data_IF_394571042594
#
_entry.id   IF_394571042594
#
_cell.length_a   1.000
_cell.length_b   1.000
_cell.length_c   1.000
_cell.angle_alpha   90.00
_cell.angle_beta   90.00
_cell.angle_gamma   90.00
#
_symmetry.space_group_name_H-M   'P 1'
#
loop_
_entity.id
_entity.type
_entity.pdbx_description
1 polymer ?
#
# COMPACT_ATOMS: atom_id res chain seq x y z
N UNK A 1 -18.92 -55.83 -33.78
CA UNK A 1 -17.61 -54.70 -33.22
C UNK A 1 -17.37 -53.74 -33.74
N UNK A 2 -17.76 -53.37 -34.39
CA UNK A 2 -17.84 -51.46 -34.45
C UNK A 2 -18.56 -50.36 -33.50
N UNK A 3 -19.82 -51.13 -32.92
CA UNK A 3 -20.30 -50.10 -31.83
C UNK A 3 -19.83 -50.38 -30.42
N UNK A 4 -18.76 -51.51 -30.14
CA UNK A 4 -17.75 -50.93 -29.13
C UNK A 4 -16.71 -49.86 -29.07
N UNK A 5 -16.16 -50.12 -30.31
CA UNK A 5 -15.32 -49.18 -30.42
C UNK A 5 -15.55 -47.33 -30.61
N UNK A 6 -16.80 -47.20 -31.20
CA UNK A 6 -17.52 -45.91 -31.23
C UNK A 6 -17.61 -45.62 -29.81
N UNK A 7 -18.25 -46.29 -28.67
CA UNK A 7 -18.31 -45.99 -27.48
C UNK A 7 -17.13 -45.66 -26.63
N UNK A 8 -16.20 -46.42 -27.08
CA UNK A 8 -14.75 -46.00 -26.72
C UNK A 8 -13.92 -44.82 -27.13
N UNK A 9 -14.74 -44.04 -28.30
CA UNK A 9 -13.86 -43.62 -28.75
C UNK A 9 -14.53 -41.92 -28.35
N UNK A 10 -16.39 -42.31 -27.96
CA UNK A 10 -16.84 -41.08 -27.42
C UNK A 10 -16.36 -40.94 -26.12
N UNK A 11 -15.79 -41.88 -25.41
CA UNK A 11 -15.21 -41.88 -23.73
C UNK A 11 -13.87 -41.07 -23.68
N UNK A 12 -13.07 -41.41 -24.47
CA UNK A 12 -12.25 -40.86 -24.97
C UNK A 12 -12.42 -38.94 -25.32
N UNK A 13 -12.90 -38.85 -25.93
CA UNK A 13 -13.12 -37.65 -26.29
C UNK A 13 -13.93 -36.98 -25.26
N UNK A 14 -14.80 -37.20 -24.20
CA UNK A 14 -15.48 -36.12 -22.90
C UNK A 14 -14.38 -36.26 -22.29
N UNK A 15 -13.18 -37.32 -22.23
CA UNK A 15 -12.28 -37.45 -20.85
C UNK A 15 -11.79 -36.30 -21.36
N UNK A 16 -11.14 -36.29 -22.88
CA UNK A 16 -10.63 -34.68 -23.32
C UNK A 16 -10.81 -33.96 -22.98
N UNK A 17 -12.06 -33.23 -23.27
CA UNK A 17 -13.19 -32.24 -22.80
C UNK A 17 -13.28 -32.30 -21.09
N UNK A 18 -13.04 -32.93 -20.21
CA UNK A 18 -13.06 -32.49 -19.25
C UNK A 18 -11.64 -32.27 -18.41
N UNK A 19 -10.81 -32.70 -19.37
CA UNK A 19 -9.14 -32.62 -18.81
C UNK A 19 -9.48 -31.24 -18.98
N UNK A 20 -9.56 -30.92 -20.78
CA UNK A 20 -9.45 -29.44 -20.79
C UNK A 20 -10.29 -27.97 -20.10
N UNK A 21 -11.53 -29.09 -19.83
CA UNK A 21 -12.06 -28.01 -18.93
C UNK A 21 -11.39 -27.86 -17.37
N UNK A 22 -10.85 -28.65 -16.60
CA UNK A 22 -9.99 -28.50 -15.66
C UNK A 22 -8.58 -27.95 -15.69
N UNK A 23 -8.07 -27.98 -17.09
CA UNK A 23 -7.09 -27.33 -17.19
C UNK A 23 -6.91 -25.56 -17.23
N UNK A 24 -8.54 -25.44 -17.78
CA UNK A 24 -8.46 -23.71 -18.31
C UNK A 24 -9.18 -23.33 -16.99
N UNK A 25 -9.75 -24.18 -15.93
CA UNK A 25 -9.93 -23.76 -14.68
C UNK A 25 -8.71 -23.46 -13.65
N UNK A 26 -7.83 -24.14 -14.07
CA UNK A 26 -6.30 -24.07 -13.20
C UNK A 26 -5.56 -22.65 -13.20
N UNK A 27 -5.80 -22.17 -14.53
CA UNK A 27 -5.51 -20.33 -15.20
C UNK A 27 -5.78 -19.63 -14.21
N UNK A 28 -6.68 -19.45 -13.59
CA UNK A 28 -7.31 -18.54 -12.89
C UNK A 28 -6.77 -18.35 -11.17
N UNK A 29 -5.90 -19.11 -10.64
CA UNK A 29 -4.81 -18.98 -9.65
C UNK A 29 -4.04 -18.28 -10.17
N UNK A 30 -4.35 -17.12 -10.66
CA UNK A 30 -3.58 -15.89 -10.43
C UNK A 30 -3.20 -15.55 -8.86
N UNK A 31 -1.97 -16.16 -8.33
CA UNK A 31 -1.44 -15.31 -7.67
C UNK A 31 -1.63 -13.95 -7.54
N UNK A 32 -2.28 -13.30 -6.72
CA UNK A 32 -2.00 -11.97 -6.32
C UNK A 32 -0.82 -11.25 -6.69
N UNK A 33 -0.42 -10.95 -8.12
CA UNK A 33 1.02 -10.68 -8.26
C UNK A 33 0.56 -9.62 -7.25
N UNK A 34 1.64 -10.08 -6.16
CA UNK A 34 2.49 -8.78 -4.92
C UNK A 34 2.99 -7.95 -5.96
N UNK A 35 2.22 -6.85 -6.43
CA UNK A 35 2.46 -5.86 -7.17
C UNK A 35 3.30 -5.39 -5.89
N UNK A 36 4.78 -5.30 -6.31
CA UNK A 36 5.83 -4.82 -5.67
C UNK A 36 6.05 -3.86 -6.86
N UNK A 37 5.01 -3.10 -6.38
CA UNK A 37 4.63 -1.32 -6.43
C UNK A 37 5.97 -1.15 -5.54
N UNK A 38 7.13 -1.22 -6.52
CA UNK A 38 8.24 0.33 -4.79
C UNK A 38 7.31 0.82 -4.50
N UNK A 39 6.62 1.22 -3.26
CA UNK A 39 5.51 2.44 -3.17
C UNK A 39 6.08 3.05 -2.62
N UNK A 40 6.64 4.17 -3.82
CA UNK A 40 7.31 5.12 -3.76
C UNK A 40 7.08 5.84 -2.37
N UNK A 41 8.07 6.45 -1.44
CA UNK A 41 7.45 6.82 0.20
C UNK A 41 6.67 7.35 0.10
N UNK A 42 5.65 7.26 0.39
CA UNK A 42 4.47 8.79 0.56
C UNK A 42 4.82 9.49 1.38
N UNK A 43 4.59 11.10 0.79
CA UNK A 43 5.50 11.76 1.44
C UNK A 43 4.10 12.55 2.54
N UNK A 44 4.20 12.81 3.77
CA UNK A 44 2.96 13.24 4.60
C UNK A 44 3.38 14.88 4.68
N UNK A 45 2.60 15.45 4.62
CA UNK A 45 3.32 17.07 5.23
C UNK A 45 2.53 17.23 6.60
N UNK A 46 3.36 17.30 7.42
CA UNK A 46 2.99 17.38 9.03
C UNK A 46 2.90 19.33 9.61
N UNK A 47 1.65 19.58 9.83
CA UNK A 47 1.91 21.01 10.90
C UNK A 47 2.69 21.25 11.64
N UNK A 48 3.95 21.46 11.73
CA UNK A 48 4.71 21.88 12.75
C UNK A 48 4.86 23.65 13.21
N UNK A 49 4.10 23.65 14.67
CA UNK A 49 4.42 24.80 15.29
C UNK A 49 5.02 24.21 16.52
N UNK A 50 5.82 25.01 17.14
CA UNK A 50 7.32 24.80 18.18
C UNK A 50 6.27 24.84 19.13
N UNK A 51 6.31 24.02 20.22
CA UNK A 51 6.11 23.65 21.75
C UNK A 51 6.43 22.88 22.22
N UNK A 52 6.80 22.49 23.72
CA UNK A 52 8.11 21.43 24.53
C UNK A 52 7.68 20.33 23.88
N UNK A 53 7.32 19.54 22.83
CA UNK A 53 6.58 18.19 22.45
C UNK A 53 7.66 18.33 20.54
N UNK A 54 7.75 19.38 20.43
CA UNK A 54 8.06 19.42 18.82
C UNK A 54 8.68 20.97 18.89
N UNK A 55 10.44 21.05 18.98
CA UNK A 55 10.80 22.53 19.21
C UNK A 55 12.12 22.16 18.01
N UNK A 56 13.16 22.75 17.56
CA UNK A 56 13.86 23.62 16.93
C UNK A 56 15.19 23.58 17.82
N UNK A 57 16.15 23.20 18.01
CA UNK A 57 17.24 23.29 18.97
C UNK A 57 18.04 24.51 18.70
N UNK A 58 19.00 24.77 19.48
CA UNK A 58 19.92 26.10 18.68
C UNK A 58 21.33 25.59 17.48
N UNK A 59 21.29 24.48 16.98
CA UNK A 59 21.75 23.67 16.13
C UNK A 59 20.85 23.49 14.80
N UNK A 60 19.60 24.26 14.98
CA UNK A 60 18.43 23.76 13.63
C UNK A 60 18.05 22.56 13.95
N UNK A 61 18.41 21.81 14.27
CA UNK A 61 18.41 19.95 14.74
C UNK A 61 16.22 20.10 15.40
N UNK A 62 15.48 19.14 14.98
CA UNK A 62 14.13 19.17 15.23
C UNK A 62 14.31 17.87 16.31
N UNK A 63 13.67 18.43 17.55
CA UNK A 63 13.81 17.61 18.65
C UNK A 63 12.45 17.36 19.27
N UNK A 64 12.49 16.39 20.22
CA UNK A 64 10.99 16.80 20.98
C UNK A 64 10.28 15.30 20.76
N UNK A 65 9.57 14.66 21.60
CA UNK A 65 8.77 13.76 21.46
C UNK A 65 7.75 13.62 19.98
N UNK A 66 6.94 14.54 19.78
CA UNK A 66 6.76 14.61 18.42
C UNK A 66 7.08 13.93 17.22
N UNK A 67 8.32 14.68 17.06
CA UNK A 67 9.56 14.37 16.21
C UNK A 67 9.83 12.76 16.49
N UNK A 68 10.14 12.35 17.90
CA UNK A 68 10.96 11.01 17.35
C UNK A 68 9.53 10.19 17.64
N UNK A 69 8.31 10.19 17.57
CA UNK A 69 7.07 9.60 17.24
C UNK A 69 7.16 9.50 15.88
N UNK A 70 6.76 10.44 15.28
CA UNK A 70 6.81 10.78 13.68
C UNK A 70 8.13 9.34 13.31
N UNK A 71 9.36 9.77 14.05
CA UNK A 71 10.68 9.09 13.36
C UNK A 71 10.36 7.76 13.04
N UNK A 72 10.13 7.27 14.43
CA UNK A 72 9.31 5.72 14.28
C UNK A 72 8.19 5.19 13.74
N UNK A 73 7.36 5.62 13.03
CA UNK A 73 6.58 5.89 12.22
C UNK A 73 7.06 6.01 11.21
N UNK A 74 8.05 6.86 10.67
CA UNK A 74 8.50 6.27 8.87
C UNK A 74 9.24 5.34 9.30
N UNK A 75 9.80 4.66 10.20
CA UNK A 75 10.28 3.57 10.03
C UNK A 75 9.30 2.13 10.01
N UNK A 76 8.57 2.36 10.56
CA UNK A 76 7.15 1.39 10.14
C UNK A 76 6.72 1.54 8.95
N UNK A 77 6.44 2.78 8.34
CA UNK A 77 5.36 3.10 7.06
C UNK A 77 6.21 2.81 5.95
N UNK A 78 7.60 3.73 6.01
CA UNK A 78 8.12 4.09 4.89
C UNK A 78 7.66 5.12 4.53
N UNK A 79 7.03 5.77 5.23
CA UNK A 79 6.51 7.27 4.86
C UNK A 79 7.47 8.44 5.32
N UNK A 80 7.56 9.26 4.34
CA UNK A 80 8.30 10.81 4.65
C UNK A 80 7.81 11.63 4.83
N UNK A 81 8.06 12.18 6.15
CA UNK A 81 7.35 13.60 6.50
C UNK A 81 8.32 14.36 6.54
N UNK A 82 7.16 15.77 5.59
CA UNK A 82 7.62 17.19 5.35
C UNK A 82 6.88 17.99 6.21
N UNK A 83 7.68 18.60 7.54
CA UNK A 83 7.33 19.77 7.78
C UNK A 83 6.93 21.22 7.69
N UNK A 84 5.41 21.58 7.49
CA UNK A 84 5.32 22.82 7.15
C UNK A 84 5.08 23.89 8.40
N UNK A 85 5.62 24.46 8.13
CA UNK A 85 5.70 25.88 9.58
C UNK A 85 4.18 26.42 9.46
N UNK A 86 3.92 26.05 10.54
CA UNK A 86 2.44 26.82 10.88
C UNK A 86 2.35 27.45 12.79
N UNK A 87 1.00 28.12 12.95
CA UNK A 87 1.20 28.71 14.22
C UNK A 87 -0.52 27.85 14.61
N UNK A 88 -0.58 27.57 15.40
CA UNK A 88 -1.64 26.95 16.38
C UNK A 88 -3.28 27.71 15.59
N UNK A 89 -3.08 29.00 15.38
CA UNK A 89 -4.35 29.24 14.90
C UNK A 89 -4.21 29.30 13.00
N UNK A 90 -3.60 29.03 12.47
CA UNK A 90 -3.66 28.59 11.08
C UNK A 90 -3.20 27.18 11.03
N UNK A 91 -2.89 26.33 11.59
CA UNK A 91 -2.42 24.93 11.04
C UNK A 91 -3.71 24.43 10.61
N UNK A 92 -4.93 24.91 11.46
CA UNK A 92 -6.04 23.94 11.20
C UNK A 92 -6.75 24.82 9.53
N UNK A 93 -6.38 25.71 9.40
CA UNK A 93 -7.15 26.66 7.98
C UNK A 93 -5.91 25.38 7.27
N UNK A 94 -5.03 25.67 7.32
CA UNK A 94 -3.82 24.74 6.55
C UNK A 94 -4.36 23.70 6.11
N UNK A 95 -4.98 22.20 7.20
CA UNK A 95 -5.13 20.92 7.35
C UNK A 95 -6.44 21.19 6.43
N UNK A 96 -7.66 22.08 6.76
CA UNK A 96 -8.81 22.14 5.79
C UNK A 96 -8.96 22.05 4.52
N UNK A 97 -7.34 23.13 4.06
CA UNK A 97 -7.55 23.77 2.72
C UNK A 97 -6.27 22.34 2.15
N UNK A 98 -6.32 21.55 2.69
CA UNK A 98 -5.33 20.39 2.24
C UNK A 98 -3.81 20.69 2.13
N UNK A 99 -2.92 21.98 2.77
CA UNK A 99 -1.68 22.90 2.64
C UNK A 99 -0.83 21.31 3.62
N UNK A 100 -1.46 20.71 4.66
CA UNK A 100 -0.75 19.85 5.31
C UNK A 100 -1.69 18.49 5.59
N UNK A 101 -1.43 17.46 5.81
CA UNK A 101 -2.32 16.19 5.84
C UNK A 101 -2.68 16.03 7.12
N UNK A 102 -1.42 16.15 8.42
CA UNK A 102 -1.25 15.96 9.46
C UNK A 102 -0.85 16.99 10.42
N UNK A 103 -1.56 17.65 11.86
CA UNK A 103 -1.10 18.50 12.71
C UNK A 103 -1.03 17.76 14.09
#
# INVERSE_FOLDING_TARGET
>A
MNKSRKKTAVLFAYIFVILGIWMMLSVHCQAAETNNDEKQPQTIRVGSFEDTFNYVDKNGVRRGYGYELMQALSGYTGWKFEYVKCDWSNCFDKLENGEIDIM
#
